data_IF_934779394149
#
_entry.id   IF_934779394149
#
_cell.length_a   1.000
_cell.length_b   1.000
_cell.length_c   1.000
_cell.angle_alpha   90.00
_cell.angle_beta   90.00
_cell.angle_gamma   90.00
#
_symmetry.space_group_name_H-M   'P 1'
#
loop_
_entity.id
_entity.type
_entity.pdbx_description
1 polymer ?
#
# COMPACT_ATOMS: atom_id res chain seq x y z
N UNK A 1 24.56 15.23 -17.35
CA UNK A 1 23.32 14.64 -18.16
C UNK A 1 22.36 14.58 -18.00
N UNK A 2 21.25 14.46 -18.29
CA UNK A 2 19.85 15.15 -18.41
C UNK A 2 19.11 14.71 -17.20
N UNK A 3 19.00 13.60 -16.64
CA UNK A 3 18.82 12.86 -15.34
C UNK A 3 19.12 13.34 -14.14
N UNK A 4 20.80 14.03 -14.07
CA UNK A 4 21.11 14.44 -12.86
C UNK A 4 20.79 15.71 -12.91
N UNK A 5 20.26 16.63 -14.09
CA UNK A 5 19.16 18.13 -13.87
C UNK A 5 18.40 17.65 -13.66
N UNK A 6 17.47 17.05 -14.23
CA UNK A 6 15.86 16.40 -13.17
C UNK A 6 15.87 16.36 -12.10
N UNK A 7 17.08 15.20 -11.20
CA UNK A 7 16.70 14.96 -10.34
C UNK A 7 17.62 16.43 -9.34
N UNK A 8 18.21 16.98 -9.53
CA UNK A 8 18.53 18.78 -9.17
C UNK A 8 17.64 19.45 -9.04
N UNK A 9 16.35 19.78 -10.22
CA UNK A 9 15.63 20.38 -10.14
C UNK A 9 14.31 19.80 -9.28
N UNK A 10 13.87 18.36 -9.25
CA UNK A 10 13.39 17.77 -7.83
C UNK A 10 13.79 18.24 -6.68
N UNK A 11 14.98 18.06 -6.30
CA UNK A 11 15.42 18.12 -4.94
C UNK A 11 15.17 20.01 -4.38
N UNK A 12 15.14 21.08 -5.60
CA UNK A 12 14.95 21.98 -5.11
C UNK A 12 13.52 22.43 -5.01
N UNK A 13 12.83 21.70 -5.58
CA UNK A 13 11.19 21.89 -5.56
C UNK A 13 10.89 21.54 -4.05
N UNK A 14 11.42 20.14 -3.42
CA UNK A 14 11.23 19.93 -2.34
C UNK A 14 11.60 21.09 -1.34
N UNK A 15 12.35 21.58 -1.08
CA UNK A 15 12.59 22.38 -0.14
C UNK A 15 11.88 23.46 0.11
N UNK A 16 11.19 23.99 -1.07
CA UNK A 16 10.15 25.07 -1.57
C UNK A 16 8.76 24.90 -0.47
N UNK A 17 8.36 23.32 -0.62
CA UNK A 17 7.36 22.37 -0.51
C UNK A 17 7.20 22.20 0.41
N UNK A 18 7.74 22.59 1.67
CA UNK A 18 7.74 22.20 3.38
C UNK A 18 6.75 22.92 4.28
N UNK A 19 5.44 21.86 4.13
CA UNK A 19 4.48 22.53 4.60
C UNK A 19 4.33 22.34 5.92
N UNK A 20 4.48 23.22 7.30
CA UNK A 20 4.42 23.22 8.52
C UNK A 20 3.04 22.11 8.71
N UNK A 21 3.54 21.63 10.26
CA UNK A 21 2.41 20.56 10.76
C UNK A 21 0.90 21.37 10.84
N UNK A 22 -0.45 20.84 10.37
CA UNK A 22 -1.89 20.86 10.65
C UNK A 22 -1.99 19.85 10.58
N UNK A 23 -3.41 19.70 11.48
CA UNK A 23 -4.61 18.37 11.66
C UNK A 23 -5.12 18.45 9.93
N UNK A 24 -4.75 17.17 9.49
CA UNK A 24 -5.32 17.54 7.73
C UNK A 24 -5.79 15.61 6.91
N UNK A 25 -6.85 15.69 6.58
CA UNK A 25 -7.26 14.80 6.37
C UNK A 25 -6.52 13.47 5.97
N UNK A 26 -5.81 13.94 5.50
CA UNK A 26 -4.46 12.74 4.69
C UNK A 26 -3.73 12.10 5.87
N UNK A 27 -4.01 12.50 7.30
CA UNK A 27 -2.94 12.25 7.96
C UNK A 27 -3.90 11.65 9.87
N UNK A 28 -5.00 11.62 8.83
CA UNK A 28 -5.97 11.20 10.33
C UNK A 28 -6.67 9.64 9.98
N UNK A 29 -6.41 9.05 9.58
CA UNK A 29 -6.58 7.68 8.57
C UNK A 29 -5.81 6.51 9.96
N UNK A 30 -6.42 5.83 10.51
CA UNK A 30 -6.22 4.38 11.57
C UNK A 30 -4.41 4.32 11.33
N UNK A 31 -4.20 3.84 9.80
CA UNK A 31 -2.69 3.32 9.52
C UNK A 31 -1.65 4.81 9.34
N UNK A 32 -1.95 5.75 9.82
CA UNK A 32 -1.04 6.37 10.06
C UNK A 32 -0.35 7.00 11.30
N UNK A 33 0.91 6.35 11.27
CA UNK A 33 1.73 6.17 12.48
C UNK A 33 1.34 7.88 13.50
N UNK A 34 1.03 7.69 14.54
CA UNK A 34 1.24 8.81 15.71
C UNK A 34 2.18 9.46 16.23
N UNK A 35 3.34 8.43 16.10
CA UNK A 35 4.38 8.94 16.55
C UNK A 35 5.11 9.74 15.44
N UNK A 36 5.10 9.45 14.06
CA UNK A 36 5.67 10.19 13.28
C UNK A 36 4.82 11.49 12.96
N UNK A 37 3.60 12.15 13.06
CA UNK A 37 2.48 13.15 13.32
C UNK A 37 2.95 14.18 14.28
N UNK A 38 3.75 13.34 15.93
CA UNK A 38 3.88 13.94 16.90
C UNK A 38 5.71 14.69 16.67
N UNK A 39 6.10 13.60 15.86
CA UNK A 39 7.51 14.29 15.19
C UNK A 39 7.25 15.51 14.45
N UNK A 40 6.08 15.42 13.40
CA UNK A 40 6.06 16.59 12.20
C UNK A 40 5.78 17.97 13.05
N UNK A 41 4.83 17.39 14.44
CA UNK A 41 4.01 18.49 14.72
C UNK A 41 5.53 19.26 16.01
N UNK A 42 6.16 18.58 16.10
CA UNK A 42 7.36 19.42 17.17
C UNK A 42 8.15 19.88 15.92
N UNK A 43 8.29 20.04 14.92
CA UNK A 43 8.53 20.52 13.90
C UNK A 43 10.17 19.84 13.93
N UNK A 44 10.41 18.48 14.04
CA UNK A 44 11.40 17.49 14.03
C UNK A 44 11.58 17.66 12.94
N UNK A 45 12.95 17.65 11.81
CA UNK A 45 13.25 17.71 11.12
C UNK A 45 13.91 15.78 10.76
N UNK A 46 12.93 15.84 9.71
CA UNK A 46 13.46 14.01 8.90
C UNK A 46 14.24 14.09 7.97
N UNK A 47 14.16 12.27 7.69
CA UNK A 47 15.61 12.45 6.66
C UNK A 47 15.10 13.21 5.53
N UNK A 48 15.94 13.61 4.65
CA UNK A 48 15.58 14.17 2.89
C UNK A 48 14.90 13.06 2.35
N UNK A 49 13.98 12.93 1.95
CA UNK A 49 12.80 11.96 1.41
C UNK A 49 13.91 12.11 0.01
N UNK A 50 13.96 10.76 -0.63
CA UNK A 50 14.66 10.84 -1.87
C UNK A 50 14.25 11.28 -3.22
N UNK A 51 14.83 11.97 -4.51
CA UNK A 51 13.95 12.58 -5.24
C UNK A 51 12.98 11.98 -6.20
N UNK A 52 13.41 10.41 -6.20
CA UNK A 52 12.18 9.39 -6.03
C UNK A 52 10.74 9.51 -5.67
N UNK A 53 10.60 9.94 -4.59
CA UNK A 53 9.66 10.23 -4.05
C UNK A 53 8.82 11.25 -4.08
N UNK A 54 9.54 12.52 -4.81
CA UNK A 54 8.99 13.51 -5.32
C UNK A 54 8.43 13.32 -6.71
N UNK A 55 9.19 12.66 -7.42
CA UNK A 55 8.26 12.07 -8.95
C UNK A 55 7.02 11.56 -8.71
N UNK A 56 7.23 10.64 -7.65
CA UNK A 56 5.81 9.62 -7.40
C UNK A 56 5.15 10.80 -6.83
N UNK A 57 4.83 11.57 -6.23
CA UNK A 57 4.28 12.27 -5.41
C UNK A 57 3.61 13.79 -6.43
N UNK A 58 4.40 13.73 -7.62
CA UNK A 58 4.10 14.61 -8.69
C UNK A 58 3.21 13.95 -9.94
N UNK A 59 3.81 12.65 -10.30
CA UNK A 59 3.22 12.23 -11.07
C UNK A 59 1.60 11.02 -10.55
N UNK A 60 1.24 11.32 -8.82
CA UNK A 60 -0.13 11.34 -8.71
C UNK A 60 -0.69 12.75 -8.69
N UNK A 61 -0.01 13.84 -8.78
CA UNK A 61 -0.92 15.12 -9.01
C UNK A 61 -1.59 14.83 -11.05
N UNK A 62 -0.79 14.97 -11.38
CA UNK A 62 -0.43 14.62 -13.14
C UNK A 62 -2.11 13.43 -13.30
N UNK A 63 -1.75 12.09 -12.43
CA UNK A 63 -2.80 11.20 -12.71
C UNK A 63 -4.36 11.91 -12.39
N UNK A 64 -4.62 12.52 -11.37
CA UNK A 64 -5.54 13.33 -10.57
C UNK A 64 -5.93 14.16 -11.85
N UNK A 65 -5.62 15.35 -12.63
CA UNK A 65 -5.66 16.17 -13.47
C UNK A 65 -6.37 15.23 -14.67
N UNK A 66 -5.68 14.31 -15.71
CA UNK A 66 -5.39 13.47 -16.53
C UNK A 66 -7.10 13.35 -16.31
N UNK A 67 -7.13 12.30 -14.61
CA UNK A 67 -8.98 11.63 -14.40
C UNK A 67 -9.91 12.95 -14.67
N UNK A 68 -9.74 14.11 -14.16
CA UNK A 68 -10.63 15.20 -14.05
C UNK A 68 -11.02 15.87 -15.25
N UNK A 69 -9.73 15.62 -16.16
CA UNK A 69 -10.02 15.87 -17.33
C UNK A 69 -10.93 15.19 -18.12
N UNK A 70 -10.79 13.93 -18.09
CA UNK A 70 -11.62 12.97 -18.59
C UNK A 70 -13.35 13.12 -17.93
N UNK A 71 -13.50 12.90 -16.52
CA UNK A 71 -14.85 13.31 -15.94
C UNK A 71 -15.19 14.91 -16.92
N UNK A 72 -14.33 15.90 -17.06
CA UNK A 72 -14.99 16.53 -17.34
C UNK A 72 -15.81 17.10 -18.93
N UNK A 73 -14.80 15.66 -19.54
CA UNK A 73 -14.95 15.73 -21.02
C UNK A 73 -16.63 14.36 -21.24
N UNK A 74 -16.63 14.17 -20.05
CA UNK A 74 -17.98 13.01 -19.94
C UNK A 74 -19.26 13.73 -19.78
N UNK A 75 -20.87 13.06 -19.49
CA UNK A 75 -21.85 13.74 -19.14
C UNK A 75 -21.56 13.91 -17.67
N UNK A 76 -20.45 13.60 -16.55
CA UNK A 76 -20.80 14.48 -15.01
C UNK A 76 -20.14 15.65 -15.45
N UNK A 77 -20.59 16.62 -14.75
CA UNK A 77 -20.02 17.70 -14.10
C UNK A 77 -19.16 17.92 -13.26
N UNK A 78 -17.71 18.30 -13.54
CA UNK A 78 -16.97 18.79 -12.82
C UNK A 78 -16.82 19.84 -11.79
N UNK A 79 -16.98 20.01 -10.38
CA UNK A 79 -17.07 21.60 -9.98
C UNK A 79 -16.77 21.42 -8.78
N UNK A 80 -16.30 22.67 -7.62
CA UNK A 80 -16.07 22.67 -6.23
C UNK A 80 -14.63 21.97 -6.36
N UNK A 81 -13.74 22.40 -7.23
CA UNK A 81 -12.11 21.34 -6.67
C UNK A 81 -11.52 22.26 -6.49
N UNK A 82 -10.29 21.71 -5.36
CA UNK A 82 -9.36 22.26 -4.57
C UNK A 82 -10.34 22.90 -3.12
N UNK A 83 -11.52 22.79 -3.68
CA UNK A 83 -12.14 23.68 -2.03
C UNK A 83 -11.68 23.22 -1.02
N UNK A 84 -11.45 24.05 -0.23
CA UNK A 84 -11.43 23.89 1.15
C UNK A 84 -12.61 23.94 2.29
N UNK A 85 -12.15 22.62 3.18
CA UNK A 85 -13.00 21.78 4.01
C UNK A 85 -12.84 21.85 5.44
N UNK A 86 -13.58 22.54 6.37
CA UNK A 86 -12.83 22.86 7.43
C UNK A 86 -14.02 21.56 8.50
N UNK A 87 -13.39 20.88 9.27
CA UNK A 87 -14.09 20.21 10.02
C UNK A 87 -13.90 20.37 11.45
N UNK A 88 -14.65 20.41 12.08
CA UNK A 88 -14.83 21.11 13.51
C UNK A 88 -15.41 19.68 14.58
N UNK A 89 -15.21 19.55 15.60
CA UNK A 89 -15.76 18.98 16.86
C UNK A 89 -16.01 19.37 18.01
N UNK A 90 -17.33 19.58 18.58
CA UNK A 90 -17.49 20.05 19.61
C UNK A 90 -16.66 19.45 21.10
N UNK A 91 -16.22 18.47 21.55
CA UNK A 91 -15.44 18.14 22.26
C UNK A 91 -13.77 18.62 21.82
N UNK A 92 -13.36 18.85 20.82
CA UNK A 92 -11.90 19.31 20.38
C UNK A 92 -12.00 20.31 20.05
N UNK A 93 -11.03 21.75 21.09
CA UNK A 93 -10.51 22.84 20.43
C UNK A 93 -9.76 22.74 19.31
N UNK A 94 -9.51 22.46 18.02
CA UNK A 94 -9.40 22.62 16.94
C UNK A 94 -9.91 22.20 15.89
N UNK A 95 -9.30 22.52 14.93
CA UNK A 95 -10.28 21.99 13.37
C UNK A 95 -8.81 21.19 12.61
N UNK A 96 -9.79 20.28 11.67
CA UNK A 96 -8.77 19.43 10.77
C UNK A 96 -9.11 20.28 8.98
N UNK A 97 -8.45 20.60 8.64
CA UNK A 97 -8.64 21.56 7.74
C UNK A 97 -8.22 20.51 6.30
N UNK A 98 -8.25 20.86 5.01
CA UNK A 98 -8.09 20.04 3.74
C UNK A 98 -8.68 20.49 2.39
N UNK A 99 -8.21 20.08 1.23
CA UNK A 99 -9.03 20.44 0.14
C UNK A 99 -9.43 18.98 -0.47
N UNK A 100 -10.94 18.90 -1.35
CA UNK A 100 -11.37 18.28 -1.96
C UNK A 100 -10.61 18.00 -3.38
N UNK A 101 -10.76 16.93 -3.86
CA UNK A 101 -10.10 16.79 -5.49
C UNK A 101 -11.57 17.30 -5.85
N UNK A 102 -12.66 17.63 -5.46
CA UNK A 102 -14.03 17.87 -6.47
C UNK A 102 -15.38 17.20 -6.11
N UNK A 103 -16.07 18.25 -6.42
CA UNK A 103 -17.38 17.53 -6.65
C UNK A 103 -17.97 17.21 -7.62
N UNK A 104 -18.83 15.97 -8.70
CA UNK A 104 -18.98 15.87 -9.30
C UNK A 104 -20.80 15.41 -9.50
N UNK A 105 -21.25 15.82 -10.23
CA UNK A 105 -22.53 16.02 -10.15
C UNK A 105 -22.96 14.86 -12.00
N UNK A 106 -24.14 14.39 -11.53
CA UNK A 106 -24.33 13.03 -12.53
C UNK A 106 -25.78 13.67 -13.23
N UNK A 107 -26.05 12.97 -14.29
CA UNK A 107 -27.02 13.64 -15.39
C UNK A 107 -28.37 13.45 -14.36
N UNK A 108 -28.70 12.92 -13.27
CA UNK A 108 -29.50 12.67 -12.41
C UNK A 108 -29.95 14.15 -11.89
N UNK A 109 -28.60 15.09 -11.67
CA UNK A 109 -28.72 15.94 -10.86
C UNK A 109 -28.08 15.95 -9.11
N UNK A 110 -27.78 14.43 -9.21
CA UNK A 110 -27.00 13.90 -7.82
C UNK A 110 -25.76 14.46 -7.37
N UNK A 111 -25.33 14.82 -6.49
CA UNK A 111 -23.62 15.15 -6.03
C UNK A 111 -23.14 14.10 -5.46
N UNK A 112 -21.70 14.40 -5.78
CA UNK A 112 -20.86 13.08 -5.06
C UNK A 112 -19.84 13.68 -4.40
N UNK A 113 -18.91 14.03 -3.47
CA UNK A 113 -17.95 14.07 -3.33
C UNK A 113 -17.24 13.08 -4.09
N UNK A 114 -15.99 13.64 -4.87
CA UNK A 114 -14.65 12.88 -5.20
C UNK A 114 -13.63 13.18 -4.67
N UNK A 115 -13.26 11.56 -4.52
CA UNK A 115 -11.57 11.59 -3.70
C UNK A 115 -11.18 10.91 -4.88
N UNK A 116 -9.75 11.24 -5.39
CA UNK A 116 -9.06 10.66 -6.22
C UNK A 116 -7.74 10.14 -5.85
N UNK A 117 -7.39 8.91 -5.93
CA UNK A 117 -5.87 8.55 -5.28
C UNK A 117 -5.18 7.61 -6.83
N UNK A 118 -3.74 7.73 -7.37
CA UNK A 118 -3.11 7.11 -8.12
C UNK A 118 -2.09 6.57 -6.87
N UNK A 119 -2.55 4.97 -7.59
CA UNK A 119 -1.31 4.10 -6.71
C UNK A 119 -0.68 2.93 -7.27
N UNK A 120 0.54 2.62 -6.92
CA UNK A 120 0.53 1.31 -7.85
C UNK A 120 0.42 0.15 -7.55
N UNK A 121 0.38 -0.92 -8.74
CA UNK A 121 -0.32 -2.29 -8.92
C UNK A 121 -0.50 -2.90 -7.76
N UNK A 122 0.32 -3.29 -7.34
CA UNK A 122 0.44 -3.96 -5.91
C UNK A 122 -0.33 -3.56 -4.86
N UNK A 123 -0.59 -2.10 -4.52
CA UNK A 123 -1.87 -1.70 -3.48
C UNK A 123 -2.99 -1.71 -4.21
N UNK A 124 -3.02 -1.60 -5.67
CA UNK A 124 -4.19 -1.29 -6.54
C UNK A 124 -4.95 -3.26 -6.44
N UNK A 125 -3.92 -4.24 -6.93
CA UNK A 125 -4.61 -5.13 -6.76
C UNK A 125 -5.07 -6.10 -5.33
N UNK A 126 -4.40 -4.98 -4.43
CA UNK A 126 -5.06 -5.72 -2.87
C UNK A 126 -6.17 -5.08 -2.85
N UNK A 127 -6.42 -4.04 -3.96
CA UNK A 127 -8.06 -3.44 -3.15
C UNK A 127 -9.22 -4.15 -3.81
N UNK A 128 -8.46 -4.44 -4.91
CA UNK A 128 -9.17 -5.07 -6.14
C UNK A 128 -9.75 -6.69 -5.64
N UNK A 129 -8.79 -6.69 -4.91
CA UNK A 129 -8.81 -8.18 -4.19
C UNK A 129 -10.25 -8.01 -2.70
N UNK A 130 -10.53 -7.29 -2.82
CA UNK A 130 -11.92 -6.59 -1.31
C UNK A 130 -11.06 -6.11 0.07
N UNK A 131 -9.81 -6.19 -0.37
CA UNK A 131 -8.86 -4.71 0.93
C UNK A 131 -9.56 -3.66 0.99
N UNK A 132 -10.14 -2.66 1.95
CA UNK A 132 -10.45 -1.67 1.81
C UNK A 132 -9.48 -0.46 2.34
N UNK A 133 -9.24 0.59 1.26
CA UNK A 133 -8.36 1.42 1.97
C UNK A 133 -8.76 2.52 3.32
N UNK A 134 -8.32 2.17 4.36
CA UNK A 134 -8.92 2.86 5.62
C UNK A 134 -8.53 3.96 5.69
N UNK A 135 -7.38 4.48 5.41
CA UNK A 135 -6.98 5.60 5.18
C UNK A 135 -7.92 6.25 4.30
N UNK A 136 -7.81 5.99 3.16
CA UNK A 136 -8.46 7.25 2.61
C UNK A 136 -9.97 6.98 2.64
N UNK A 137 -10.49 6.16 3.22
CA UNK A 137 -12.05 6.14 3.75
C UNK A 137 -12.33 7.03 4.85
N UNK A 138 -11.33 7.21 6.15
CA UNK A 138 -11.33 8.07 6.97
C UNK A 138 -10.89 9.38 6.15
N UNK A 139 -10.24 9.50 5.31
CA UNK A 139 -10.43 11.55 4.74
C UNK A 139 -11.66 11.51 3.93
N UNK A 140 -12.21 10.54 3.22
CA UNK A 140 -13.61 10.70 2.75
C UNK A 140 -14.85 11.45 3.80
N UNK A 141 -14.38 10.70 4.69
CA UNK A 141 -15.53 10.96 5.80
C UNK A 141 -14.89 12.24 6.37
N UNK A 142 -13.86 12.87 6.64
CA UNK A 142 -14.00 14.24 7.05
C UNK A 142 -14.42 15.49 5.87
N UNK A 143 -14.34 14.93 4.46
CA UNK A 143 -14.43 15.32 3.84
C UNK A 143 -16.25 15.65 3.64
N UNK A 144 -16.94 14.82 3.58
CA UNK A 144 -18.31 14.71 3.38
C UNK A 144 -19.03 15.24 5.11
N UNK A 145 -18.55 14.42 5.67
CA UNK A 145 -18.89 15.41 7.44
C UNK A 145 -18.45 17.02 7.14
N UNK A 146 -17.53 17.75 6.76
CA UNK A 146 -17.11 18.98 6.58
C UNK A 146 -18.21 19.75 5.69
N UNK A 147 -18.78 18.72 4.33
CA UNK A 147 -19.73 19.22 3.46
C UNK A 147 -20.89 19.22 3.86
N UNK A 148 -21.54 18.37 4.67
CA UNK A 148 -22.98 18.29 5.02
C UNK A 148 -23.20 19.49 6.14
N UNK A 149 -22.57 20.29 6.14
CA UNK A 149 -22.85 21.45 7.59
C UNK A 149 -23.40 22.91 6.63
N UNK A 150 -22.77 23.13 5.59
CA UNK A 150 -23.43 24.03 4.45
C UNK A 150 -23.90 22.77 3.41
N UNK A 151 -24.55 21.71 2.65
CA UNK A 151 -24.96 21.00 2.46
C UNK A 151 -25.33 19.44 2.66
N UNK A 152 -26.60 19.61 3.45
CA UNK A 152 -27.11 18.26 4.33
C UNK A 152 -27.52 17.59 3.24
N UNK A 153 -27.61 17.59 2.58
CA UNK A 153 -28.04 16.38 1.37
C UNK A 153 -26.59 15.71 0.56
N UNK A 154 -25.48 16.21 1.16
CA UNK A 154 -24.35 15.64 0.04
C UNK A 154 -24.07 14.36 1.20
N UNK A 155 -23.86 13.28 1.14
CA UNK A 155 -24.13 11.96 1.77
C UNK A 155 -23.49 11.13 0.96
N UNK A 156 -22.87 11.37 -0.32
CA UNK A 156 -22.16 9.92 -0.66
C UNK A 156 -20.97 10.57 -1.71
N UNK A 157 -20.09 9.76 -1.77
CA UNK A 157 -19.11 9.97 -2.26
C UNK A 157 -18.39 8.62 -2.84
N UNK A 158 -17.49 9.46 -3.97
CA UNK A 158 -16.96 8.40 -5.12
C UNK A 158 -15.58 8.30 -4.51
N UNK A 159 -14.81 7.35 -4.23
CA UNK A 159 -13.51 7.36 -4.26
C UNK A 159 -12.82 6.54 -5.09
N UNK A 160 -12.42 7.13 -6.13
CA UNK A 160 -11.82 6.63 -7.28
C UNK A 160 -10.30 6.31 -6.85
N UNK A 161 -10.27 5.60 -6.96
CA UNK A 161 -8.61 4.66 -7.06
C UNK A 161 -8.11 4.14 -8.76
N UNK A 162 -6.94 4.88 -9.43
CA UNK A 162 -6.03 4.75 -10.12
C UNK A 162 -4.95 3.72 -9.67
N UNK A 163 -5.10 2.60 -11.07
CA UNK A 163 -3.82 1.89 -11.13
C UNK A 163 -2.93 2.75 -12.19
N UNK A 164 -1.76 3.68 -11.67
CA UNK A 164 -0.79 4.12 -12.06
C UNK A 164 0.08 3.37 -13.43
N UNK A 165 -0.05 1.94 -12.78
CA UNK A 165 0.90 1.13 -14.39
C UNK A 165 0.09 0.43 -15.54
N UNK A 166 -1.35 0.07 -15.07
CA UNK A 166 -2.46 -0.52 -16.20
C UNK A 166 -3.27 0.43 -16.63
N UNK A 167 -3.50 1.64 -15.79
CA UNK A 167 -4.18 3.05 -16.30
C UNK A 167 -5.62 2.27 -15.87
N UNK A 168 -6.11 1.35 -15.07
CA UNK A 168 -7.50 0.51 -14.40
C UNK A 168 -7.92 1.22 -13.36
N UNK A 169 -8.89 1.09 -13.07
CA UNK A 169 -9.76 2.12 -11.77
C UNK A 169 -10.46 0.92 -11.31
N UNK A 170 -10.56 1.65 -9.76
CA UNK A 170 -11.72 0.70 -8.70
C UNK A 170 -12.38 2.11 -8.30
N UNK A 171 -13.40 1.99 -8.22
CA UNK A 171 -14.70 2.55 -7.75
C UNK A 171 -15.10 2.15 -6.62
N UNK A 172 -14.91 2.89 -4.94
CA UNK A 172 -16.24 2.76 -4.17
C UNK A 172 -16.82 3.64 -3.80
N UNK A 173 -18.07 3.22 -3.89
CA UNK A 173 -18.97 4.24 -3.70
C UNK A 173 -19.08 4.08 -1.86
N UNK A 174 -19.08 5.42 -1.88
CA UNK A 174 -19.09 5.84 0.19
C UNK A 174 -20.60 6.30 0.54
N UNK A 175 -21.26 6.54 1.31
CA UNK A 175 -22.10 7.15 1.99
C UNK A 175 -22.00 7.68 3.81
N UNK A 176 -22.13 8.64 4.23
CA UNK A 176 -22.08 8.82 5.55
C UNK A 176 -22.76 9.73 6.25
N UNK A 177 -23.23 9.26 7.29
CA UNK A 177 -24.05 9.52 7.81
C UNK A 177 -23.63 10.08 9.13
N UNK A 178 -24.01 11.51 9.44
CA UNK A 178 -23.49 12.59 10.29
C UNK A 178 -24.07 12.05 11.59
N UNK A 179 -25.29 11.97 11.62
CA UNK A 179 -26.09 11.72 12.87
C UNK A 179 -25.42 10.29 13.59
N UNK A 180 -25.01 9.56 13.01
CA UNK A 180 -24.49 7.73 13.66
C UNK A 180 -22.89 7.66 13.86
N UNK A 181 -21.79 9.29 13.04
CA UNK A 181 -20.59 9.17 12.83
C UNK A 181 -20.15 7.66 12.07
N UNK A 182 -20.87 7.20 11.26
CA UNK A 182 -20.82 6.04 10.48
C UNK A 182 -20.51 6.32 8.44
N UNK A 183 -19.21 5.98 8.63
CA UNK A 183 -19.15 5.98 6.99
C UNK A 183 -19.46 4.06 6.40
N UNK A 184 -20.21 4.36 5.42
CA UNK A 184 -20.48 3.24 4.57
C UNK A 184 -19.53 3.03 3.38
N UNK A 185 -18.78 1.87 3.32
CA UNK A 185 -18.72 1.26 2.00
C UNK A 185 -19.70 0.54 1.27
N UNK A 186 -20.59 0.87 0.65
CA UNK A 186 -21.30 0.76 -0.54
C UNK A 186 -21.48 -0.49 -1.13
N UNK A 187 -20.45 -0.32 -1.97
CA UNK A 187 -19.81 -1.14 -3.06
C UNK A 187 -18.28 -0.80 -3.44
N UNK A 188 -17.52 -1.96 -4.58
CA UNK A 188 -16.57 -1.70 -5.39
C UNK A 188 -17.35 -2.18 -6.38
N UNK A 189 -16.52 -1.52 -7.69
CA UNK A 189 -16.39 -1.75 -8.89
C UNK A 189 -15.23 -1.60 -9.76
N UNK A 190 -15.34 -2.24 -10.64
CA UNK A 190 -13.34 -2.58 -11.32
C UNK A 190 -14.07 -1.80 -12.86
N UNK A 191 -12.99 -1.33 -13.10
CA UNK A 191 -12.93 -0.98 -15.19
C UNK A 191 -12.98 -2.08 -15.41
N UNK A 192 -12.33 -3.58 -15.13
CA UNK A 192 -12.06 -4.78 -15.94
C UNK A 192 -13.32 -5.38 -15.61
N UNK A 193 -14.69 -5.46 -14.44
CA UNK A 193 -16.03 -5.96 -14.42
C UNK A 193 -16.22 -6.11 -13.26
N UNK A 194 -15.21 -6.63 -12.42
CA UNK A 194 -15.54 -6.70 -11.30
C UNK A 194 -16.44 -5.80 -10.38
N UNK A 195 -17.37 -6.40 -9.45
CA UNK A 195 -18.44 -5.18 -9.27
C UNK A 195 -18.87 -6.26 -7.85
N UNK A 196 -18.75 -5.76 -6.42
CA UNK A 196 -18.82 -6.17 -5.09
C UNK A 196 -20.11 -5.38 -4.19
N UNK A 197 -21.20 -5.96 -3.92
CA UNK A 197 -21.72 -4.86 -2.88
C UNK A 197 -20.81 -5.91 -1.52
N UNK A 198 -20.64 -4.17 -0.50
CA UNK A 198 -19.58 -4.34 0.30
C UNK A 198 -20.50 -4.42 1.94
N UNK A 199 -21.01 -3.00 1.85
CA UNK A 199 -22.31 -2.71 2.93
C UNK A 199 -21.07 -2.96 4.12
N UNK A 200 -19.93 -2.32 4.06
CA UNK A 200 -19.08 -2.34 5.45
C UNK A 200 -19.09 -0.98 6.04
N UNK A 201 -19.44 -1.02 7.35
CA UNK A 201 -19.88 0.04 8.27
C UNK A 201 -18.41 0.30 8.91
N UNK A 202 -18.29 1.37 9.02
CA UNK A 202 -16.47 2.14 9.71
C UNK A 202 -17.44 3.50 10.63
N UNK A 203 -17.84 2.58 12.08
CA UNK A 203 -18.31 3.66 13.17
C UNK A 203 -17.43 4.83 13.64
N UNK A 204 -18.03 5.13 14.23
CA UNK A 204 -17.09 6.78 15.04
C UNK A 204 -15.96 7.21 14.47
N UNK A 205 -16.24 7.19 12.46
CA UNK A 205 -15.01 7.17 12.22
C UNK A 205 -14.47 8.83 12.01
N UNK A 206 -14.72 9.88 11.97
CA UNK A 206 -14.54 10.78 12.50
C UNK A 206 -14.35 11.63 13.55
N UNK A 207 -14.87 11.06 14.71
CA UNK A 207 -14.32 11.39 16.11
C UNK A 207 -12.93 10.33 16.27
N UNK A 208 -13.14 9.03 15.78
CA UNK A 208 -11.37 8.54 15.93
C UNK A 208 -10.46 9.52 15.10
N UNK A 209 -10.49 10.30 13.79
CA UNK A 209 -9.67 11.36 13.44
C UNK A 209 -9.64 11.92 14.47
N UNK A 210 -10.58 12.71 15.26
CA UNK A 210 -10.01 13.97 16.39
C UNK A 210 -9.22 13.31 17.29
N UNK A 211 -9.89 11.86 18.05
CA UNK A 211 -9.16 11.68 18.88
C UNK A 211 -7.80 11.70 18.96
N UNK A 212 -7.29 10.94 17.48
CA UNK A 212 -6.21 10.68 17.09
C UNK A 212 -5.71 12.14 17.28
N UNK A 213 -5.84 13.22 16.93
CA UNK A 213 -5.05 14.49 16.62
C UNK A 213 -5.27 14.87 18.33
N UNK A 214 -5.95 14.91 19.46
CA UNK A 214 -5.92 15.06 20.40
C UNK A 214 -4.72 14.46 20.78
N UNK A 215 -4.76 13.18 20.91
CA UNK A 215 -3.84 12.36 21.38
C UNK A 215 -2.44 12.78 20.63
N UNK A 216 -1.79 12.99 19.59
CA UNK A 216 -1.10 13.84 19.19
C UNK A 216 -0.89 15.20 19.84
N UNK A 217 -1.92 16.40 19.98
CA UNK A 217 -1.65 17.70 21.17
C UNK A 217 -1.37 17.67 22.01
N UNK A 218 -1.53 16.20 22.93
CA UNK A 218 -1.00 15.82 24.43
C UNK A 218 -0.30 15.91 24.02
N UNK A 219 0.52 14.50 23.35
CA UNK A 219 2.00 14.05 23.08
C UNK A 219 2.38 15.62 23.07
N UNK A 220 2.66 16.37 22.12
CA UNK A 220 3.19 17.53 21.55
C UNK A 220 2.96 18.53 23.56
N UNK A 221 2.22 18.36 23.89
CA UNK A 221 1.77 19.35 25.27
C UNK A 221 3.12 19.18 26.20
N UNK A 222 3.22 17.58 26.76
CA UNK A 222 3.50 16.71 27.47
C UNK A 222 5.25 16.56 27.22
N UNK A 223 5.34 17.01 25.93
CA UNK A 223 6.59 16.30 25.04
C UNK A 223 7.50 14.76 25.76
N UNK A 224 5.98 14.32 25.17
CA UNK A 224 6.41 12.99 25.21
C UNK A 224 5.96 11.80 23.97
N UNK A 225 6.68 11.06 23.54
CA UNK A 225 6.23 9.91 22.48
C UNK A 225 5.22 9.13 22.32
N UNK A 226 4.33 8.77 22.07
CA UNK A 226 3.32 7.80 22.34
C UNK A 226 4.20 6.40 21.55
N UNK A 227 3.65 5.28 22.34
CA UNK A 227 4.48 4.07 21.78
C UNK A 227 4.18 3.97 20.23
N UNK A 228 5.26 2.84 19.74
CA UNK A 228 5.78 2.79 18.60
C UNK A 228 4.45 2.08 18.00
N UNK A 229 3.56 2.24 17.08
CA UNK A 229 2.85 1.75 16.20
C UNK A 229 2.84 0.16 15.22
N UNK A 230 4.30 0.66 14.78
CA UNK A 230 5.02 -0.24 14.06
C UNK A 230 6.46 -0.86 14.30
N UNK A 231 6.29 -2.00 14.14
CA UNK A 231 8.23 -2.55 14.28
C UNK A 231 8.95 -2.04 13.34
N UNK A 232 10.31 -2.18 13.85
CA UNK A 232 11.32 -1.87 12.65
C UNK A 232 11.23 -3.03 11.99
N UNK A 233 11.40 -2.10 10.44
CA UNK A 233 11.44 -3.35 9.26
C UNK A 233 10.03 -3.72 8.65
N UNK A 234 8.93 -2.52 9.65
CA UNK A 234 7.71 -2.56 9.21
C UNK A 234 7.71 -1.68 7.78
N UNK A 235 6.84 -1.46 6.62
CA UNK A 235 6.96 -0.77 5.54
C UNK A 235 6.61 0.56 6.03
N UNK A 236 5.60 1.29 7.08
CA UNK A 236 5.29 2.17 7.70
C UNK A 236 6.98 2.98 7.75
N UNK A 237 7.88 2.31 8.77
CA UNK A 237 8.77 2.14 9.39
C UNK A 237 9.81 2.50 8.29
N UNK A 238 10.02 1.89 7.20
CA UNK A 238 10.99 2.22 5.82
C UNK A 238 10.69 3.50 5.43
N UNK A 239 9.35 3.73 5.07
CA UNK A 239 8.86 5.03 4.56
C UNK A 239 9.22 6.44 5.22
N UNK A 240 9.30 6.04 6.46
CA UNK A 240 9.05 7.50 7.48
C UNK A 240 10.20 7.84 7.47
N UNK A 241 10.20 9.32 7.09
CA UNK A 241 11.24 10.30 7.38
C UNK A 241 12.03 10.33 8.85
N UNK A 242 11.30 10.02 9.92
CA UNK A 242 11.84 10.08 11.44
C UNK A 242 12.15 8.50 11.65
N UNK A 243 12.72 8.02 10.84
CA UNK A 243 13.03 6.28 10.98
C UNK A 243 14.11 6.46 11.84
N UNK A 244 15.13 7.21 11.41
CA UNK A 244 16.59 7.05 12.16
C UNK A 244 16.49 7.31 13.81
N UNK A 245 15.35 8.50 13.62
CA UNK A 245 15.34 9.14 14.99
C UNK A 245 14.72 8.68 16.15
N UNK A 246 13.48 7.72 15.61
CA UNK A 246 12.57 7.15 16.31
C UNK A 246 13.04 5.68 16.98
N UNK A 247 14.20 5.33 16.18
CA UNK A 247 14.38 3.68 16.45
C UNK A 247 16.48 4.56 17.02
N UNK A 248 16.99 5.17 17.04
CA UNK A 248 18.09 6.07 17.07
C UNK A 248 18.59 4.95 19.35
N UNK A 249 17.72 4.58 19.59
CA UNK A 249 17.80 3.90 20.96
C UNK A 249 18.27 2.07 20.21
N UNK A 250 17.83 1.53 19.36
CA UNK A 250 17.86 0.40 19.04
C UNK A 250 19.11 0.19 18.24
N UNK A 251 19.57 1.99 18.08
CA UNK A 251 21.01 2.02 16.97
C UNK A 251 22.23 1.29 17.47
N UNK A 252 22.75 1.36 18.68
CA UNK A 252 23.80 0.76 19.18
C UNK A 252 23.30 -0.63 19.24
N UNK A 253 22.12 -1.46 19.23
CA UNK A 253 22.21 -2.70 18.72
C UNK A 253 22.38 -3.43 17.74
N UNK A 254 22.20 -2.43 16.75
CA UNK A 254 22.30 -2.52 15.13
C UNK A 254 23.62 -2.22 15.07
N UNK A 255 24.75 -1.38 15.87
CA UNK A 255 25.98 -1.12 15.30
C UNK A 255 26.84 -2.77 15.41
N UNK A 256 26.18 -3.05 16.86
CA UNK A 256 27.05 -4.80 17.06
C UNK A 256 26.62 -5.89 16.16
N UNK A 257 25.40 -5.85 15.56
CA UNK A 257 24.93 -6.62 14.34
C UNK A 257 25.72 -6.22 13.08
N UNK A 258 26.36 -4.73 12.90
CA UNK A 258 27.40 -4.73 11.66
C UNK A 258 28.20 -5.11 11.32
N UNK A 259 28.02 -6.63 11.02
CA UNK A 259 29.11 -7.09 10.47
C UNK A 259 28.77 -7.58 8.90
N UNK A 260 27.67 -6.97 8.73
CA UNK A 260 27.05 -6.68 7.31
C UNK A 260 27.20 -5.27 6.83
N UNK A 261 27.30 -4.70 5.66
CA UNK A 261 27.32 -3.76 5.72
C UNK A 261 25.74 -3.34 4.74
N UNK A 262 25.35 -1.93 5.56
CA UNK A 262 23.94 -1.50 5.05
C UNK A 262 23.79 -1.21 3.85
N UNK A 263 22.98 -1.96 2.81
CA UNK A 263 23.10 -1.19 1.60
C UNK A 263 22.18 -0.39 1.58
N UNK A 264 22.10 0.31 0.59
CA UNK A 264 22.03 1.69 0.01
C UNK A 264 20.30 1.82 -0.14
N UNK A 265 19.03 2.55 0.50
CA UNK A 265 17.79 2.55 0.65
C UNK A 265 17.07 2.17 -0.75
N UNK A 266 17.84 2.40 -1.73
CA UNK A 266 17.76 2.35 -3.29
C UNK A 266 17.30 0.75 -3.02
N UNK A 267 18.45 -0.18 -2.79
CA UNK A 267 18.95 -1.52 -3.01
C UNK A 267 17.38 -2.31 -1.73
N UNK A 268 17.18 -1.70 -0.68
CA UNK A 268 16.48 -1.83 0.38
C UNK A 268 14.68 -1.36 -0.58
N UNK A 269 14.47 -0.80 -1.03
CA UNK A 269 13.32 -1.11 -1.47
C UNK A 269 12.82 -2.06 -2.97
N UNK A 270 13.88 -2.19 -3.35
CA UNK A 270 14.54 -3.43 -4.17
C UNK A 270 13.97 -5.04 -4.19
N UNK A 271 14.95 -4.77 -3.10
CA UNK A 271 14.73 -5.89 -1.97
C UNK A 271 13.36 -6.52 -1.46
N UNK A 272 12.59 -5.39 -1.04
CA UNK A 272 11.31 -5.08 -0.80
C UNK A 272 10.02 -6.00 -1.67
N UNK A 273 10.24 -4.88 -3.04
CA UNK A 273 9.76 -5.48 -3.95
C UNK A 273 9.59 -6.58 -4.62
N UNK A 274 10.97 -7.04 -4.27
CA UNK A 274 11.40 -8.44 -4.99
C UNK A 274 10.75 -9.76 -4.10
N UNK A 275 10.66 -8.83 -2.85
CA UNK A 275 9.92 -10.23 -2.12
C UNK A 275 8.58 -10.05 -2.03
N UNK A 276 7.88 -9.19 -2.39
CA UNK A 276 6.20 -8.76 -2.87
C UNK A 276 5.87 -9.44 -3.80
N UNK A 277 6.67 -9.31 -5.41
CA UNK A 277 6.81 -10.18 -5.73
C UNK A 277 6.36 -11.53 -5.83
N UNK A 278 7.80 -12.39 -5.50
CA UNK A 278 7.96 -13.80 -5.15
C UNK A 278 7.04 -13.67 -4.01
N UNK A 279 6.17 -13.32 -3.24
CA UNK A 279 5.22 -13.92 -2.73
C UNK A 279 3.77 -13.78 -3.44
N UNK A 280 3.41 -12.54 -4.68
CA UNK A 280 2.79 -13.02 -5.42
C UNK A 280 2.43 -14.06 -6.62
N UNK A 281 3.98 -14.59 -6.93
CA UNK A 281 4.26 -15.27 -8.09
C UNK A 281 4.03 -16.23 -7.17
N UNK A 282 4.21 -16.82 -6.11
CA UNK A 282 3.95 -18.30 -5.56
C UNK A 282 2.42 -18.16 -5.46
N UNK A 283 1.77 -17.46 -4.73
CA UNK A 283 0.16 -17.47 -4.74
C UNK A 283 -0.27 -17.97 -6.45
N UNK A 284 0.12 -17.30 -7.40
CA UNK A 284 0.08 -17.02 -8.39
C UNK A 284 0.02 -19.04 -8.47
N UNK A 285 1.14 -19.00 -8.24
CA UNK A 285 1.49 -20.92 -8.95
C UNK A 285 0.86 -21.82 -8.13
N UNK A 286 0.67 -21.52 -6.76
CA UNK A 286 -0.01 -22.17 -5.94
C UNK A 286 -1.54 -23.04 -6.64
N UNK A 287 -2.14 -21.44 -7.01
CA UNK A 287 -3.29 -21.34 -7.76
C UNK A 287 -3.27 -22.08 -8.51
N UNK A 288 -2.56 -21.69 -9.45
CA UNK A 288 -2.46 -22.49 -10.67
C UNK A 288 -2.23 -23.91 -11.22
N UNK A 289 -1.27 -24.41 -9.94
CA UNK A 289 -1.14 -25.80 -9.65
C UNK A 289 -2.48 -26.77 -8.99
N UNK A 290 -2.96 -25.49 -8.23
CA UNK A 290 -4.49 -26.05 -7.99
C UNK A 290 -5.22 -26.58 -8.82
N UNK A 291 -5.86 -25.59 -9.79
CA UNK A 291 -6.63 -25.81 -10.84
C UNK A 291 -6.16 -26.45 -11.82
N UNK A 292 -4.77 -26.41 -12.20
CA UNK A 292 -4.51 -27.50 -13.10
C UNK A 292 -4.68 -29.05 -12.25
N UNK A 293 -4.46 -29.54 -11.25
CA UNK A 293 -4.85 -30.63 -10.42
C UNK A 293 -6.24 -30.56 -10.34
N UNK A 294 -7.37 -29.97 -10.32
CA UNK A 294 -8.78 -30.12 -10.22
C UNK A 294 -8.71 -30.83 -11.75
N UNK A 295 -8.79 -29.79 -12.73
CA UNK A 295 -8.88 -30.24 -13.83
C UNK A 295 -8.32 -31.70 -14.37
N UNK A 296 -6.98 -32.57 -13.94
CA UNK A 296 -6.42 -33.30 -13.98
C UNK A 296 -7.61 -34.59 -13.34
N UNK A 297 -7.92 -34.54 -12.57
CA UNK A 297 -8.69 -35.06 -11.21
C UNK A 297 -10.41 -35.58 -12.17
N UNK A 298 -10.77 -34.08 -12.42
CA UNK A 298 -11.64 -34.56 -13.46
C UNK A 298 -12.22 -35.53 -14.38
N UNK A 299 -10.89 -34.73 -15.30
CA UNK A 299 -11.07 -35.88 -16.68
C UNK A 299 -10.69 -36.75 -16.27
N UNK A 300 -9.82 -37.68 -15.05
CA UNK A 300 -9.04 -38.63 -14.71
C UNK A 300 -11.35 -39.54 -14.11
N UNK A 301 -11.85 -38.86 -13.51
CA UNK A 301 -12.83 -39.03 -12.54
C UNK A 301 -13.98 -39.29 -14.37
N UNK A 302 -14.07 -38.63 -15.25
CA UNK A 302 -15.03 -38.67 -16.12
C UNK A 302 -14.31 -40.03 -17.39
N UNK A 303 -13.11 -40.25 -17.03
CA UNK A 303 -12.23 -41.05 -18.00
C UNK A 303 -12.08 -40.99 -19.15
N UNK A 304 -11.69 -39.37 -19.27
CA UNK A 304 -11.52 -39.11 -20.34
C UNK A 304 -10.44 -38.26 -20.22
N UNK A 305 -9.38 -38.67 -21.87
CA UNK A 305 -7.93 -38.30 -21.77
C UNK A 305 -7.61 -37.23 -22.92
N UNK A 306 -8.77 -36.66 -23.42
CA UNK A 306 -8.62 -35.37 -24.47
C UNK A 306 -10.07 -35.03 -24.66
N UNK A 307 -10.30 -34.06 -25.10
CA UNK A 307 -11.67 -33.28 -25.10
C UNK A 307 -11.45 -32.07 -25.11
N UNK A 308 -12.33 -30.96 -25.69
CA UNK A 308 -13.03 -29.50 -25.75
C UNK A 308 -13.54 -28.71 -24.53
N UNK A 309 -12.67 -28.15 -24.30
CA UNK A 309 -13.72 -27.16 -23.26
C UNK A 309 -14.10 -25.74 -23.66
N UNK A 310 -14.93 -25.34 -24.07
CA UNK A 310 -14.44 -23.87 -24.74
C UNK A 310 -14.22 -23.65 -25.80
N UNK A 311 -13.16 -23.02 -26.11
CA UNK A 311 -12.11 -22.32 -27.00
C UNK A 311 -11.01 -23.63 -26.85
N UNK A 312 -10.68 -24.04 -26.00
CA UNK A 312 -9.38 -25.02 -25.89
C UNK A 312 -9.57 -26.30 -25.33
N UNK A 313 -8.31 -26.60 -26.11
CA UNK A 313 -8.33 -28.17 -26.48
C UNK A 313 -7.33 -28.69 -25.26
N UNK A 314 -8.20 -29.58 -24.46
CA UNK A 314 -7.42 -30.65 -23.31
C UNK A 314 -6.73 -31.97 -23.61
N UNK A 315 -5.74 -32.10 -23.19
CA UNK A 315 -5.48 -33.38 -23.24
C UNK A 315 -4.45 -34.16 -22.15
N UNK A 316 -4.58 -34.86 -21.82
CA UNK A 316 -3.53 -35.53 -20.68
C UNK A 316 -3.05 -36.39 -21.12
N UNK A 317 -1.85 -36.54 -21.31
CA UNK A 317 -0.44 -37.50 -21.47
C UNK A 317 0.26 -37.83 -20.66
N UNK A 318 0.54 -39.42 -20.96
CA UNK A 318 1.80 -40.35 -19.76
C UNK A 318 2.97 -40.32 -20.85
N UNK A 319 4.25 -39.05 -19.97
CA UNK A 319 5.20 -39.48 -20.34
C UNK A 319 5.88 -39.71 -19.58
N UNK A 320 7.05 -40.84 -19.83
CA UNK A 320 7.81 -41.56 -19.49
C UNK A 320 8.98 -40.58 -18.64
N UNK A 321 9.28 -40.72 -17.92
CA UNK A 321 10.40 -39.33 -17.41
C UNK A 321 11.63 -40.23 -16.95
N UNK A 322 12.36 -40.53 -17.09
CA UNK A 322 14.18 -41.03 -17.07
C UNK A 322 14.35 -39.95 -16.10
N UNK A 323 14.71 -40.35 -14.17
CA UNK A 323 14.96 -39.56 -13.19
C UNK A 323 16.70 -40.41 -12.89
N UNK A 324 17.55 -39.89 -13.04
CA UNK A 324 18.87 -40.81 -12.44
C UNK A 324 18.69 -40.93 -10.75
N UNK A 325 18.35 -42.22 -10.23
CA UNK A 325 18.27 -42.28 -8.89
C UNK A 325 19.93 -42.29 -8.43
N UNK A 326 20.15 -40.88 -7.31
CA UNK A 326 21.26 -40.31 -6.98
C UNK A 326 22.19 -41.71 -6.12
N UNK A 327 21.12 -42.17 -5.10
CA UNK A 327 20.93 -43.32 -4.01
C UNK A 327 21.48 -44.19 -4.28
N UNK A 328 21.81 -44.58 -5.73
CA UNK A 328 22.06 -45.60 -6.36
C UNK A 328 23.48 -45.58 -7.23
N UNK A 329 24.45 -44.55 -7.16
CA UNK A 329 25.26 -43.89 -7.90
C UNK A 329 26.12 -43.86 -7.06
N UNK A 330 27.77 -44.74 -7.00
CA UNK A 330 28.47 -44.78 -6.06
C UNK A 330 29.16 -43.04 -6.45
N UNK A 331 29.83 -42.27 -5.26
CA UNK A 331 30.03 -41.09 -5.31
C UNK A 331 31.52 -40.94 -6.32
N UNK A 332 32.21 -41.60 -7.05
CA UNK A 332 33.13 -41.89 -8.12
C UNK A 332 32.11 -41.29 -9.24
N UNK A 333 31.04 -42.34 -9.69
CA UNK A 333 29.97 -41.93 -10.76
C UNK A 333 29.52 -40.59 -10.58
N UNK A 334 29.06 -40.17 -9.41
CA UNK A 334 28.48 -38.74 -9.25
C UNK A 334 29.68 -38.01 -9.56
N UNK A 335 30.84 -38.05 -9.02
CA UNK A 335 31.61 -36.87 -9.29
C UNK A 335 31.97 -36.94 -11.10
N UNK A 336 32.27 -38.15 -11.15
CA UNK A 336 32.27 -37.79 -12.75
C UNK A 336 31.54 -37.56 -14.00
N UNK A 337 30.27 -37.04 -13.67
CA UNK A 337 29.10 -36.75 -14.04
C UNK A 337 28.63 -35.34 -13.57
N UNK A 338 29.73 -34.69 -12.57
CA UNK A 338 29.34 -33.36 -11.81
C UNK A 338 29.91 -32.26 -12.87
N UNK A 339 29.33 -31.69 -13.33
CA UNK A 339 29.91 -30.60 -14.47
C UNK A 339 29.62 -29.09 -13.02
N UNK A 340 30.67 -28.80 -12.96
CA UNK A 340 30.91 -27.53 -12.23
C UNK A 340 30.50 -26.37 -12.54
N UNK A 341 29.51 -25.69 -12.12
CA UNK A 341 29.45 -24.61 -12.71
C UNK A 341 29.31 -23.21 -11.27
N UNK A 342 29.25 -22.31 -11.71
CA UNK A 342 29.32 -21.12 -10.89
C UNK A 342 28.17 -20.80 -10.75
N UNK A 343 27.20 -20.58 -9.67
CA UNK A 343 26.05 -20.04 -10.00
C UNK A 343 25.63 -18.87 -8.70
N UNK A 344 25.55 -17.18 -8.76
CA UNK A 344 24.96 -16.41 -8.33
C UNK A 344 23.88 -16.77 -7.78
N UNK A 345 23.70 -16.35 -6.45
CA UNK A 345 22.25 -17.15 -6.01
C UNK A 345 21.99 -15.71 -4.64
N UNK A 346 20.96 -14.71 -4.63
CA UNK A 346 20.33 -13.84 -4.22
C UNK A 346 19.48 -14.35 -2.74
N UNK A 347 19.91 -14.44 -1.85
CA UNK A 347 18.83 -15.03 -0.23
C UNK A 347 18.60 -13.69 0.16
N UNK A 348 17.12 -13.41 0.66
CA UNK A 348 17.06 -12.28 1.17
C UNK A 348 16.23 -13.23 2.42
N UNK A 349 16.24 -12.72 3.82
CA UNK A 349 15.22 -13.29 4.59
C UNK A 349 14.98 -11.84 5.69
N UNK A 350 13.93 -12.05 6.26
CA UNK A 350 13.23 -10.82 7.22
C UNK A 350 14.23 -11.34 8.63
N UNK A 351 14.92 -10.79 8.91
CA UNK A 351 15.37 -10.04 10.22
C UNK A 351 14.48 -10.01 11.36
N UNK A 352 14.42 -11.39 11.95
CA UNK A 352 13.06 -10.98 13.21
C UNK A 352 13.90 -10.45 14.46
N UNK A 353 13.71 -9.83 15.10
CA UNK A 353 13.85 -9.41 16.18
C UNK A 353 13.66 -10.74 17.44
N UNK A 354 14.79 -11.92 17.72
CA UNK A 354 14.95 -12.37 18.61
C UNK A 354 16.33 -12.63 18.42
N UNK A 355 16.51 -12.21 19.76
CA UNK A 355 18.19 -12.49 20.40
C UNK A 355 18.70 -14.26 20.30
N UNK A 356 17.69 -14.86 20.45
CA UNK A 356 18.26 -16.21 20.72
C UNK A 356 18.11 -17.24 19.83
N UNK A 357 18.21 -17.29 18.33
CA UNK A 357 18.02 -18.10 17.05
C UNK A 357 19.35 -17.44 16.28
N UNK A 358 19.84 -16.63 16.40
CA UNK A 358 21.19 -16.35 15.31
C UNK A 358 22.28 -16.65 15.75
N UNK A 359 22.54 -17.28 17.38
CA UNK A 359 23.63 -17.58 17.85
C UNK A 359 23.57 -19.19 17.85
N UNK A 360 22.73 -19.87 17.11
CA UNK A 360 22.52 -21.55 16.72
C UNK A 360 22.96 -21.83 15.33
N UNK A 361 22.80 -20.78 14.69
CA UNK A 361 23.19 -21.09 13.04
C UNK A 361 25.38 -20.80 13.02
N UNK A 362 25.53 -19.83 13.55
CA UNK A 362 27.12 -19.59 13.94
C UNK A 362 27.87 -20.46 14.58
N UNK A 363 26.96 -21.73 15.15
CA UNK A 363 27.91 -22.81 15.98
C UNK A 363 28.15 -23.97 15.05
N UNK A 364 27.03 -23.90 13.90
CA UNK A 364 26.81 -25.10 13.26
C UNK A 364 28.09 -25.06 12.04
N UNK A 365 28.91 -23.70 11.50
CA UNK A 365 29.95 -23.70 10.21
C UNK A 365 31.41 -23.90 10.59
N UNK A 366 31.26 -24.04 12.22
CA UNK A 366 33.12 -24.27 12.65
C UNK A 366 33.33 -25.69 13.12
N UNK A 367 32.18 -26.46 12.64
CA UNK A 367 32.35 -28.13 13.10
C UNK A 367 32.29 -28.95 11.58
N UNK A 368 32.38 -28.36 10.79
CA UNK A 368 32.79 -29.20 9.18
C UNK A 368 33.66 -28.61 8.63
#
# INVERSE_FOLDING_TARGET
MLTEIIHKLAAQFQDENNRGYSPRPSLAGPDRCVRQIVYMANGMQGNKRGDRMFFTLDDSSWHEELTLDWLRKSAFQVHSEQMEIIVTNSKHNFKITGHIDGVITDMGGNDFLLEHKAINHFTWQKYENGEIPVDYIAQVALYLCGLQKDNPQMKQAVLLVKNKNTSQYLEFLCEYDTAKDTLIVKTVKSTVGAYAELNQEFPNIVQSCFDKFALVNQCVKKKELPLRQYDLGDWHCDYCPYNEICWADYAKEFEAMKTEAMLPNEIADMVRYYKEVGAHKKEITDEYDEIGEKIKTLMKSLNIREGVAGEYGVKLSLTEVNKIDKAKLTASEIEKATIKSTQERMYIKRIKESTNEIHKDSRRKQAA
#
